data_IF_752673028758
#
_entry.id   IF_752673028758
#
_cell.length_a   1.000
_cell.length_b   1.000
_cell.length_c   1.000
_cell.angle_alpha   90.00
_cell.angle_beta   90.00
_cell.angle_gamma   90.00
#
_symmetry.space_group_name_H-M   'P 1'
#
loop_
_entity.id
_entity.type
_entity.pdbx_description
1 polymer ?
#
# COMPACT_ATOMS: atom_id res chain seq x y z
N UNK A 1 24.88 3.16 -8.59
CA UNK A 1 23.93 3.85 -7.54
C UNK A 1 22.55 2.87 -8.64
N UNK A 2 21.97 2.28 -7.70
CA UNK A 2 20.51 1.39 -7.98
C UNK A 2 19.52 2.62 -8.07
N UNK A 3 19.15 2.44 -9.40
CA UNK A 3 17.45 3.32 -9.76
C UNK A 3 16.32 2.38 -9.56
N UNK A 4 15.50 3.00 -9.42
CA UNK A 4 14.19 1.85 -9.22
C UNK A 4 13.52 2.21 -10.90
N UNK A 5 12.94 0.62 -11.45
CA UNK A 5 12.16 0.83 -12.33
C UNK A 5 11.20 1.72 -12.83
N UNK A 6 11.12 2.68 -13.46
CA UNK A 6 9.58 3.73 -13.61
C UNK A 6 8.31 2.93 -13.45
N UNK A 7 8.55 1.62 -13.77
CA UNK A 7 7.39 1.20 -14.21
C UNK A 7 6.22 0.57 -12.57
N UNK A 8 7.84 0.11 -11.99
CA UNK A 8 7.38 0.07 -10.19
C UNK A 8 6.67 1.18 -9.50
N UNK A 9 7.73 2.38 -10.14
CA UNK A 9 6.77 3.73 -9.16
C UNK A 9 5.75 4.19 -9.79
N UNK A 10 5.29 3.72 -11.20
CA UNK A 10 4.12 3.73 -11.59
C UNK A 10 2.81 3.38 -11.26
N UNK A 11 3.17 2.03 -10.94
CA UNK A 11 2.27 1.43 -10.04
C UNK A 11 2.03 1.69 -9.19
N UNK A 12 2.87 2.22 -8.04
CA UNK A 12 2.83 2.50 -6.22
C UNK A 12 1.05 3.99 -6.62
N UNK A 13 2.44 4.77 -7.53
CA UNK A 13 1.47 5.93 -7.93
C UNK A 13 0.17 5.47 -8.11
N UNK A 14 -0.39 4.64 -9.20
CA UNK A 14 -1.35 4.50 -9.21
C UNK A 14 -2.51 3.08 -8.26
N UNK A 15 -1.89 3.10 -7.12
CA UNK A 15 -2.47 2.42 -6.34
C UNK A 15 -2.57 3.50 -5.65
N UNK A 16 -2.39 4.55 -4.90
CA UNK A 16 -2.19 5.55 -4.11
C UNK A 16 -3.63 6.18 -4.72
N UNK A 17 -3.46 6.83 -5.76
CA UNK A 17 -4.61 7.26 -6.68
C UNK A 17 -5.90 6.35 -6.44
N UNK A 18 -5.77 5.33 -6.45
CA UNK A 18 -6.92 4.22 -6.66
C UNK A 18 -7.59 4.21 -5.36
N UNK A 19 -6.72 4.42 -4.27
CA UNK A 19 -6.89 3.78 -2.79
C UNK A 19 -7.64 5.33 -2.44
N UNK A 20 -7.26 6.69 -2.99
CA UNK A 20 -7.52 8.15 -2.78
C UNK A 20 -9.03 8.40 -3.28
N UNK A 21 -9.32 7.38 -4.70
CA UNK A 21 -10.77 7.91 -5.72
C UNK A 21 -11.64 6.41 -5.08
N UNK A 22 -11.15 5.92 -4.36
CA UNK A 22 -12.00 4.81 -3.73
C UNK A 22 -12.22 3.70 -5.23
N UNK A 23 -11.30 3.60 -6.03
CA UNK A 23 -11.50 2.67 -7.46
C UNK A 23 -10.74 1.52 -7.19
N UNK A 24 -11.86 0.49 -6.51
CA UNK A 24 -11.01 -0.67 -6.06
C UNK A 24 -10.86 -2.02 -7.06
N UNK A 25 -11.38 -1.94 -8.18
CA UNK A 25 -11.20 -2.47 -9.15
C UNK A 25 -9.56 -2.47 -10.02
N UNK A 26 -9.50 -1.32 -10.06
CA UNK A 26 -8.21 -0.73 -10.90
C UNK A 26 -7.09 -1.55 -9.38
N UNK A 27 -7.76 -0.63 -7.85
CA UNK A 27 -6.68 -1.21 -7.26
C UNK A 27 -5.88 -2.83 -7.37
N UNK A 28 -7.24 -3.43 -7.31
CA UNK A 28 -7.39 -5.17 -6.95
C UNK A 28 -6.45 -5.80 -8.63
N UNK A 29 -5.97 -5.27 -9.23
CA UNK A 29 -5.41 -5.35 -10.53
C UNK A 29 -3.72 -4.86 -10.53
N UNK A 30 -3.59 -4.81 -8.90
CA UNK A 30 -1.90 -4.16 -8.90
C UNK A 30 -1.52 -5.02 -7.57
N UNK A 31 -2.87 -6.38 -7.24
CA UNK A 31 -2.40 -7.38 -6.58
C UNK A 31 -2.58 -8.63 -6.94
N UNK A 32 -1.47 -9.17 -6.47
CA UNK A 32 -1.11 -10.47 -6.83
C UNK A 32 -2.54 -11.45 -6.07
N UNK A 33 -2.66 -12.54 -6.65
CA UNK A 33 -4.12 -13.68 -6.20
C UNK A 33 -4.40 -13.74 -4.58
N UNK A 34 -2.89 -14.12 -4.42
CA UNK A 34 -2.59 -14.66 -2.98
C UNK A 34 -1.92 -13.91 -1.99
N UNK A 35 -2.37 -12.25 -2.33
CA UNK A 35 -1.09 -10.87 -1.87
C UNK A 35 -1.91 -11.14 -0.57
N UNK A 36 -0.75 -10.51 0.37
CA UNK A 36 -1.48 -10.27 1.73
C UNK A 36 -1.28 -8.68 2.53
N UNK A 37 -2.07 -8.55 3.25
CA UNK A 37 -2.09 -6.87 3.69
C UNK A 37 -2.38 -7.12 4.93
N UNK A 38 -1.24 -6.19 6.03
CA UNK A 38 -1.62 -6.44 7.00
C UNK A 38 -2.68 -5.22 7.34
N UNK A 39 -3.70 -5.38 7.88
CA UNK A 39 -4.67 -4.30 7.98
C UNK A 39 -4.42 -3.51 9.22
N UNK A 40 -4.01 -4.28 10.35
CA UNK A 40 -3.39 -3.48 11.56
C UNK A 40 -2.29 -4.39 12.38
N UNK A 41 -2.01 -4.17 13.50
CA UNK A 41 -1.10 -4.88 14.30
C UNK A 41 -1.87 -6.18 14.54
N UNK A 42 -1.53 -7.75 14.24
CA UNK A 42 -2.07 -8.75 14.47
C UNK A 42 -3.20 -8.65 13.82
N UNK A 43 -3.64 -8.26 13.30
CA UNK A 43 -4.40 -8.89 11.43
C UNK A 43 -4.03 -8.39 9.91
N UNK A 44 -3.99 -9.45 9.73
CA UNK A 44 -2.99 -9.54 8.38
C UNK A 44 -4.17 -10.65 7.64
N UNK A 45 -5.13 -10.01 5.94
CA UNK A 45 -5.87 -10.95 5.59
C UNK A 45 -4.94 -11.08 4.29
N UNK A 46 -5.31 -12.25 3.56
CA UNK A 46 -4.88 -13.03 2.53
C UNK A 46 -5.73 -13.35 1.18
N UNK A 47 -5.24 -12.71 0.38
CA UNK A 47 -6.46 -12.70 -1.30
C UNK A 47 -6.92 -11.85 -1.42
N UNK A 48 -6.96 -11.55 -2.57
CA UNK A 48 -7.67 -10.49 -3.14
C UNK A 48 -9.09 -9.76 -2.69
N UNK A 49 -9.94 -10.87 -2.27
CA UNK A 49 -11.50 -10.69 -2.30
C UNK A 49 -11.63 -10.09 -0.83
N UNK A 50 -10.36 -11.06 0.12
CA UNK A 50 -10.85 -9.99 1.34
C UNK A 50 -9.71 -9.03 1.55
N UNK A 51 -8.40 -8.52 0.95
CA UNK A 51 -8.26 -7.48 0.79
C UNK A 51 -8.96 -6.01 0.51
N UNK A 52 -9.45 -6.39 -0.75
CA UNK A 52 -10.77 -5.48 -1.20
C UNK A 52 -11.95 -4.97 0.18
N UNK A 53 -12.05 -5.96 0.42
CA UNK A 53 -13.11 -5.91 1.47
C UNK A 53 -12.42 -4.72 2.90
N UNK A 54 -11.07 -5.41 2.73
CA UNK A 54 -10.30 -4.69 4.28
C UNK A 54 -10.44 -3.01 3.30
N UNK A 55 -10.19 -3.01 1.85
CA UNK A 55 -9.87 -1.29 1.70
C UNK A 55 -10.90 -0.29 1.93
N UNK A 56 -12.57 -1.46 1.57
CA UNK A 56 -13.45 -0.70 1.92
C UNK A 56 -13.67 -0.34 3.50
N UNK A 57 -13.58 -1.37 4.37
CA UNK A 57 -13.83 -1.20 5.93
C UNK A 57 -12.78 0.01 5.83
N UNK A 58 -11.81 -0.03 5.57
CA UNK A 58 -10.54 1.11 6.02
C UNK A 58 -11.63 2.92 5.55
N UNK A 59 -11.64 2.69 4.21
CA UNK A 59 -12.68 3.79 3.83
C UNK A 59 -14.02 4.50 4.26
N UNK A 60 -14.19 3.25 5.17
CA UNK A 60 -15.87 3.80 5.83
C UNK A 60 -15.10 4.28 7.09
N UNK A 61 -14.10 3.50 7.81
CA UNK A 61 -13.49 3.86 8.99
C UNK A 61 -13.21 5.46 8.74
N UNK A 62 -12.96 5.79 7.55
CA UNK A 62 -12.33 7.13 7.44
C UNK A 62 -13.28 8.07 7.11
N UNK A 63 -14.49 7.96 6.68
CA UNK A 63 -15.22 8.50 6.24
C UNK A 63 -15.57 9.17 5.06
N UNK A 64 -14.70 8.30 3.87
CA UNK A 64 -14.10 8.54 2.59
C UNK A 64 -13.61 9.68 2.41
N UNK A 65 -12.90 10.49 3.54
CA UNK A 65 -11.83 11.14 3.26
C UNK A 65 -10.64 11.01 3.67
N UNK A 66 -10.01 9.79 3.16
CA UNK A 66 -8.50 8.99 3.65
C UNK A 66 -7.93 9.65 2.35
N UNK A 67 -7.02 10.16 2.18
CA UNK A 67 -6.28 10.76 1.16
C UNK A 67 -4.44 10.26 1.26
N UNK A 68 -4.31 9.28 0.54
CA UNK A 68 -2.59 8.97 0.56
C UNK A 68 -1.62 9.62 -0.58
N UNK A 69 -0.73 9.69 -0.41
CA UNK A 69 0.42 10.62 -0.86
C UNK A 69 1.71 9.65 -0.08
N UNK A 70 3.19 10.14 -1.47
CA UNK A 70 4.21 9.33 -1.07
C UNK A 70 5.17 10.20 -0.49
N UNK A 71 6.21 9.87 0.44
CA UNK A 71 7.53 10.93 0.72
C UNK A 71 8.45 9.90 0.28
N UNK A 72 9.62 9.91 1.12
CA UNK A 72 10.61 9.04 0.35
C UNK A 72 10.52 7.64 0.39
N UNK A 73 11.18 7.20 -1.06
CA UNK A 73 10.96 5.87 -1.02
C UNK A 73 12.91 4.99 -1.50
N UNK A 74 12.67 3.67 -0.87
CA UNK A 74 13.62 3.26 -1.26
C UNK A 74 13.35 2.17 -2.07
N UNK A 75 13.84 1.78 -2.81
CA UNK A 75 13.66 -0.15 -3.71
C UNK A 75 14.80 -0.61 -3.52
N UNK A 76 14.66 -2.03 -3.18
CA UNK A 76 16.19 -3.32 -3.39
C UNK A 76 14.97 -4.18 -4.26
N UNK A 77 15.70 -4.47 -5.12
CA UNK A 77 15.39 -5.68 -6.25
C UNK A 77 16.12 -6.64 -6.32
N UNK A 78 15.92 -7.98 -6.32
CA UNK A 78 16.51 -8.98 -6.24
C UNK A 78 15.89 -10.21 -6.60
N UNK A 79 16.11 -11.50 -7.61
CA UNK A 79 15.25 -12.62 -7.48
C UNK A 79 13.46 -12.12 -8.30
N UNK A 80 13.59 -11.79 -9.20
CA UNK A 80 12.23 -11.11 -9.84
C UNK A 80 11.06 -10.12 -8.73
N UNK A 81 11.44 -10.04 -7.38
CA UNK A 81 11.18 -9.18 -6.44
C UNK A 81 11.35 -8.14 -6.44
N UNK A 82 10.69 -7.09 -5.51
CA UNK A 82 11.07 -5.67 -5.46
C UNK A 82 10.87 -5.52 -3.68
N UNK A 83 11.83 -5.16 -2.99
CA UNK A 83 11.67 -4.74 -1.92
C UNK A 83 11.04 -3.23 -1.77
N UNK A 84 9.98 -2.80 -1.00
CA UNK A 84 9.80 -1.26 -1.33
C UNK A 84 9.87 -0.72 -0.16
N UNK A 85 11.07 0.37 0.25
CA UNK A 85 10.73 1.07 2.16
C UNK A 85 10.24 2.39 1.57
N UNK A 86 8.89 2.53 2.00
CA UNK A 86 8.14 4.14 1.72
C UNK A 86 7.61 4.51 2.47
N UNK A 87 8.12 6.26 2.96
CA UNK A 87 7.04 6.85 3.48
C UNK A 87 5.84 7.26 3.14
N UNK A 88 4.78 7.15 3.75
CA UNK A 88 3.36 7.50 3.42
C UNK A 88 2.54 8.21 4.02
N UNK A 89 2.30 8.84 3.26
CA UNK A 89 1.37 10.40 4.57
C UNK A 89 -0.14 10.18 3.95
N UNK A 90 -0.81 9.96 5.06
CA UNK A 90 -2.14 9.88 5.22
C UNK A 90 -2.39 11.29 5.92
N UNK A 91 -3.52 11.90 5.03
CA UNK A 91 -4.68 12.96 5.52
C UNK A 91 -5.69 12.34 6.21
N UNK A 92 -5.76 12.31 7.18
CA UNK A 92 -7.15 11.67 8.44
C UNK A 92 -7.59 12.57 8.72
N UNK A 93 -9.44 12.88 8.25
CA UNK A 93 -10.47 13.56 8.80
C UNK A 93 -10.41 13.21 10.48
N UNK A 94 -10.33 14.72 11.07
CA UNK A 94 -10.54 15.16 12.44
C UNK A 94 -11.74 15.93 12.78
N UNK A 95 -11.88 15.63 14.39
CA UNK A 95 -13.09 16.90 14.40
C UNK A 95 -13.06 18.04 14.14
N UNK A 96 -11.10 18.08 14.36
CA UNK A 96 -10.94 19.74 14.56
C UNK A 96 -10.12 20.11 13.14
N UNK A 97 -10.39 19.34 12.48
CA UNK A 97 -9.79 19.55 10.72
C UNK A 97 -9.15 17.87 9.63
N UNK A 98 -7.83 18.34 9.51
CA UNK A 98 -7.20 16.77 8.76
C UNK A 98 -6.19 16.97 9.65
N UNK A 99 -5.69 15.87 10.06
CA UNK A 99 -4.43 15.53 10.72
C UNK A 99 -3.69 14.50 9.62
N UNK A 100 -2.72 14.96 9.77
CA UNK A 100 -1.34 13.72 8.98
C UNK A 100 -0.62 13.51 9.57
N UNK A 101 -0.32 12.25 9.24
CA UNK A 101 0.05 10.92 9.48
C UNK A 101 1.11 10.43 8.93
N UNK A 102 2.20 10.24 8.94
CA UNK A 102 3.49 9.38 8.44
C UNK A 102 3.83 8.36 8.77
N UNK A 103 3.80 7.35 8.05
CA UNK A 103 3.87 5.93 7.94
C UNK A 103 5.37 5.71 7.12
N UNK A 104 6.13 4.55 7.86
CA UNK A 104 7.28 3.77 7.26
C UNK A 104 6.62 2.00 7.04
N UNK A 105 6.22 2.27 5.51
CA UNK A 105 5.99 1.24 4.99
C UNK A 105 6.87 0.02 4.20
N UNK A 106 6.62 -1.03 4.39
CA UNK A 106 7.12 -2.28 3.49
C UNK A 106 6.26 -2.50 2.42
N UNK A 107 6.20 -3.03 1.05
CA UNK A 107 5.62 -3.65 0.42
C UNK A 107 6.54 -4.50 -0.34
N UNK A 108 6.31 -5.71 -0.51
CA UNK A 108 6.96 -6.83 -1.75
C UNK A 108 6.19 -6.59 -3.01
N UNK A 109 6.85 -6.47 -3.84
CA UNK A 109 6.26 -6.44 -5.24
C UNK A 109 6.80 -7.61 -6.51
N UNK A 110 6.52 -8.05 -6.98
CA UNK A 110 6.70 -9.43 -7.39
C UNK A 110 6.49 -9.29 -9.04
N UNK A 111 7.37 -9.33 -10.73
CA UNK A 111 7.35 -8.75 -11.29
C UNK A 111 6.89 -10.45 -11.74
N UNK A 112 5.71 -10.23 -12.41
CA UNK A 112 4.99 -11.35 -13.61
C UNK A 112 4.60 -10.72 -14.82
N UNK A 113 5.56 -11.58 -16.14
CA UNK A 113 5.51 -11.13 -17.27
C UNK A 113 5.92 -9.93 -16.96
N UNK A 114 5.80 -8.52 -17.78
CA UNK A 114 6.03 -7.63 -17.94
C UNK A 114 5.56 -6.41 -16.34
N UNK A 115 4.40 -6.80 -15.84
CA UNK A 115 3.43 -6.32 -14.49
C UNK A 115 4.11 -6.82 -13.37
N UNK A 116 4.46 -5.37 -12.20
CA UNK A 116 5.07 -5.81 -11.33
C UNK A 116 3.22 -5.96 -10.30
N UNK A 117 3.37 -6.68 -9.52
CA UNK A 117 2.11 -7.31 -8.46
C UNK A 117 2.54 -7.20 -7.00
N UNK A 118 1.56 -6.33 -6.07
CA UNK A 118 2.20 -6.32 -4.66
C UNK A 118 1.88 -7.48 -4.00
N UNK A 119 2.66 -8.57 -3.79
CA UNK A 119 2.45 -9.88 -3.24
C UNK A 119 2.29 -9.40 -1.24
N UNK A 120 2.86 -8.64 -0.65
CA UNK A 120 2.68 -8.12 0.59
C UNK A 120 2.53 -6.18 0.92
N UNK A 121 1.93 -6.29 1.37
CA UNK A 121 1.28 -4.73 1.98
C UNK A 121 1.06 -4.34 3.35
N UNK A 122 2.50 -3.98 3.86
CA UNK A 122 2.35 -3.80 5.27
C UNK A 122 2.73 -2.04 5.35
N UNK A 123 1.94 -1.33 5.73
CA UNK A 123 1.93 0.11 6.19
C UNK A 123 2.65 0.51 7.45
N UNK A 124 2.43 -0.66 8.26
CA UNK A 124 2.99 -0.50 9.75
C UNK A 124 4.38 -0.43 9.51
N UNK A 125 5.09 -1.04 8.54
CA UNK A 125 6.51 -1.44 8.49
C UNK A 125 7.23 -1.93 9.63
N UNK A 126 8.08 -1.71 10.46
CA UNK A 126 8.61 -2.31 11.63
C UNK A 126 7.60 -2.28 12.64
N UNK A 127 6.69 -1.02 12.68
CA UNK A 127 5.93 -0.74 14.19
C UNK A 127 5.38 -2.40 14.17
N UNK A 128 5.02 -3.30 13.70
CA UNK A 128 4.79 -4.37 13.79
C UNK A 128 5.55 -5.02 14.94
N UNK A 129 6.37 -5.03 15.22
CA UNK A 129 7.45 -5.52 16.42
C UNK A 129 6.44 -4.53 17.83
N UNK A 130 5.93 -3.65 17.86
CA UNK A 130 5.82 -2.66 19.05
C UNK A 130 4.94 -3.23 19.73
N UNK A 131 5.02 -3.28 21.09
CA UNK A 131 3.89 -3.82 22.08
C UNK A 131 2.56 -2.79 21.90
#
# INVERSE_FOLDING_TARGET
MHHPDPALKAVIEACDRAISQEDYDTLMSYYAEDAALVVKQGIVVTGKENIRKAFIAIADYFQHRLVVTQGKMEVIEGGGNALVIMETRLDIPTADGISQVTRRATYVFQKQGERWLCTVDNSYGTDLLDD
#
